data_IF_958372599073
#
_entry.id   IF_958372599073
#
_cell.length_a   1.000
_cell.length_b   1.000
_cell.length_c   1.000
_cell.angle_alpha   90.00
_cell.angle_beta   90.00
_cell.angle_gamma   90.00
#
_symmetry.space_group_name_H-M   'P 1'
#
loop_
_entity.id
_entity.type
_entity.pdbx_description
1 polymer ?
#
# COMPACT_ATOMS: atom_id res chain seq x y z
N UNK A 1 45.74 24.86 -11.57
CA UNK A 1 45.54 23.70 -11.09
C UNK A 1 46.46 22.96 -10.51
N UNK A 2 46.97 22.91 -8.96
CA UNK A 2 47.65 21.78 -8.59
C UNK A 2 46.68 20.73 -7.99
N UNK A 3 47.36 19.29 -8.24
CA UNK A 3 46.10 18.24 -7.98
C UNK A 3 46.74 17.82 -6.76
N UNK A 4 46.32 17.38 -5.43
CA UNK A 4 46.83 17.87 -4.37
C UNK A 4 46.92 15.88 -3.48
N UNK A 5 45.69 15.74 -4.54
CA UNK A 5 45.82 13.84 -4.34
C UNK A 5 45.06 13.16 -5.11
N UNK A 6 45.44 12.06 -6.06
CA UNK A 6 44.61 11.14 -6.38
C UNK A 6 43.97 9.81 -5.50
N UNK A 7 43.01 9.68 -4.87
CA UNK A 7 42.02 8.11 -4.53
C UNK A 7 41.85 7.81 -5.62
N UNK A 8 42.22 6.31 -5.65
CA UNK A 8 41.93 5.42 -6.46
C UNK A 8 40.73 4.42 -5.59
N UNK A 9 39.84 3.92 -6.01
CA UNK A 9 38.84 3.10 -5.38
C UNK A 9 39.61 1.28 -4.78
N UNK A 10 40.31 1.08 -3.73
CA UNK A 10 41.27 -0.28 -3.20
C UNK A 10 39.68 -1.04 -3.25
N UNK A 11 40.38 -2.54 -4.22
CA UNK A 11 39.77 -3.84 -3.90
C UNK A 11 39.28 -3.68 -2.52
N UNK A 12 37.88 -4.13 -1.74
CA UNK A 12 37.66 -4.65 -0.81
C UNK A 12 37.34 -6.01 -1.05
N UNK A 13 37.29 -7.23 0.08
CA UNK A 13 36.98 -7.74 0.11
C UNK A 13 35.48 -8.53 1.42
N UNK A 14 34.84 -9.03 0.69
CA UNK A 14 33.20 -9.09 1.33
C UNK A 14 33.33 -10.35 2.67
N UNK A 15 33.88 -10.01 3.66
CA UNK A 15 34.36 -10.64 4.57
C UNK A 15 33.64 -10.53 5.96
N UNK A 16 34.33 -11.34 7.02
CA UNK A 16 33.73 -10.94 8.20
C UNK A 16 34.10 -9.73 9.12
N UNK A 17 35.01 -8.97 7.95
CA UNK A 17 35.73 -7.72 8.88
C UNK A 17 34.83 -6.21 8.32
N UNK A 18 34.30 -6.80 6.55
CA UNK A 18 33.28 -6.31 6.38
C UNK A 18 32.11 -6.36 6.91
N UNK A 19 31.82 -6.95 7.12
CA UNK A 19 29.84 -7.28 8.28
C UNK A 19 30.35 -6.31 9.49
N UNK A 20 31.67 -6.65 10.11
CA UNK A 20 31.84 -5.80 11.14
C UNK A 20 31.68 -4.35 11.19
N UNK A 21 32.00 -4.04 10.37
CA UNK A 21 31.95 -2.38 9.85
C UNK A 21 30.47 -2.08 9.90
N UNK A 22 30.05 -2.95 9.19
CA UNK A 22 28.14 -3.04 9.45
C UNK A 22 27.15 -3.61 10.88
N UNK A 23 28.08 -2.98 11.76
CA UNK A 23 27.79 -3.78 13.22
C UNK A 23 27.37 -5.20 13.44
N UNK A 24 27.62 -5.86 12.50
CA UNK A 24 27.18 -7.41 12.56
C UNK A 24 28.59 -8.23 12.79
N UNK A 25 27.78 -9.42 13.41
CA UNK A 25 28.81 -10.15 14.11
C UNK A 25 29.94 -11.08 13.05
N UNK A 26 29.49 -11.33 12.01
CA UNK A 26 29.72 -12.12 11.16
C UNK A 26 29.17 -11.93 9.55
N UNK A 27 29.89 -12.24 8.22
CA UNK A 27 29.11 -11.82 7.24
C UNK A 27 27.96 -13.02 6.75
N UNK A 28 27.78 -13.92 7.74
CA UNK A 28 26.41 -15.26 7.60
C UNK A 28 25.54 -13.88 8.45
N UNK A 29 25.62 -13.27 9.24
CA UNK A 29 24.50 -12.74 9.91
C UNK A 29 23.75 -11.91 9.21
N UNK A 30 25.24 -10.95 8.24
CA UNK A 30 24.90 -9.86 7.23
C UNK A 30 23.75 -9.95 5.94
N UNK A 31 24.46 -11.52 5.54
CA UNK A 31 23.53 -12.22 4.56
C UNK A 31 21.91 -12.24 5.11
N UNK A 32 22.37 -13.10 6.46
CA UNK A 32 20.90 -13.43 6.88
C UNK A 32 19.85 -12.66 6.95
N UNK A 33 20.38 -11.16 7.66
CA UNK A 33 19.82 -10.14 7.07
C UNK A 33 19.24 -9.99 6.10
N UNK A 34 20.24 -9.70 5.23
CA UNK A 34 19.72 -9.02 3.79
C UNK A 34 18.48 -10.17 3.44
N UNK A 35 18.64 -11.59 3.33
CA UNK A 35 17.93 -12.24 2.98
C UNK A 35 16.68 -12.30 3.51
N UNK A 36 16.36 -11.84 4.31
CA UNK A 36 15.11 -11.79 5.57
C UNK A 36 14.70 -10.39 4.89
N UNK A 37 15.28 -9.38 4.61
CA UNK A 37 14.67 -8.00 4.11
C UNK A 37 14.01 -8.37 2.74
N UNK A 38 14.93 -8.90 1.95
CA UNK A 38 14.40 -9.47 1.00
C UNK A 38 13.06 -10.60 0.53
N UNK A 39 12.83 -11.10 1.33
CA UNK A 39 12.13 -12.32 1.50
C UNK A 39 10.68 -11.48 1.84
N UNK A 40 10.80 -10.61 3.03
CA UNK A 40 9.79 -9.28 3.48
C UNK A 40 9.52 -8.74 2.47
N UNK A 41 10.30 -8.19 1.79
CA UNK A 41 10.00 -7.44 0.08
C UNK A 41 9.06 -8.23 -0.80
N UNK A 42 9.45 -9.46 -1.03
CA UNK A 42 9.14 -10.09 -2.50
C UNK A 42 7.72 -10.89 -1.84
N UNK A 43 7.12 -11.18 -0.30
CA UNK A 43 6.38 -11.50 0.00
C UNK A 43 5.17 -10.97 -0.02
N UNK A 44 5.49 -9.26 0.43
CA UNK A 44 4.73 -8.09 0.13
C UNK A 44 4.18 -7.62 -0.86
N UNK A 45 5.16 -7.86 -1.77
CA UNK A 45 4.68 -7.39 -3.42
C UNK A 45 4.16 -8.64 -3.86
N UNK A 46 4.40 -9.85 -3.44
CA UNK A 46 3.08 -10.81 -3.88
C UNK A 46 2.07 -10.67 -3.47
N UNK A 47 2.00 -10.27 -2.07
CA UNK A 47 0.70 -10.18 -1.23
C UNK A 47 -0.03 -8.95 -2.63
N UNK A 48 0.34 -7.98 -2.28
CA UNK A 48 -0.26 -6.88 -2.95
C UNK A 48 -0.80 -7.27 -4.62
N UNK A 49 -0.24 -8.36 -5.10
CA UNK A 49 -0.44 -8.63 -6.83
C UNK A 49 -1.70 -9.81 -6.55
N UNK A 50 -1.58 -10.48 -4.76
CA UNK A 50 -2.76 -11.63 -5.57
C UNK A 50 -3.89 -10.65 -4.87
N UNK A 51 -3.69 -9.74 -3.95
CA UNK A 51 -4.56 -9.02 -3.14
C UNK A 51 -5.57 -8.47 -4.24
N UNK A 52 -4.58 -7.78 -5.64
CA UNK A 52 -4.91 -6.96 -6.56
C UNK A 52 -5.71 -8.10 -7.16
N UNK A 53 -5.59 -9.24 -8.23
CA UNK A 53 -6.12 -9.74 -8.71
C UNK A 53 -7.02 -10.73 -7.91
N UNK A 54 -7.42 -10.25 -6.96
CA UNK A 54 -8.32 -10.72 -6.21
C UNK A 54 -9.86 -9.77 -6.56
N UNK A 55 -9.44 -8.52 -6.40
CA UNK A 55 -9.67 -7.23 -6.43
C UNK A 55 -10.91 -6.99 -7.68
N UNK A 56 -9.82 -7.31 -8.37
CA UNK A 56 -10.31 -7.43 -10.31
C UNK A 56 -11.28 -8.44 -10.70
N UNK A 57 -11.24 -9.58 -10.05
CA UNK A 57 -11.66 -10.51 -10.35
C UNK A 57 -13.27 -10.48 -9.91
N UNK A 58 -13.33 -10.09 -8.66
CA UNK A 58 -14.58 -9.71 -8.33
C UNK A 58 -15.32 -8.46 -8.77
N UNK A 59 -14.62 -7.28 -8.64
CA UNK A 59 -15.28 -6.08 -9.35
C UNK A 59 -15.71 -6.83 -11.40
N UNK A 60 -14.93 -7.42 -11.71
CA UNK A 60 -15.12 -8.40 -13.37
C UNK A 60 -16.31 -9.08 -12.74
N UNK A 61 -16.66 -9.69 -11.48
CA UNK A 61 -17.74 -11.08 -11.58
C UNK A 61 -18.69 -10.25 -11.10
N UNK A 62 -18.80 -9.19 -10.24
CA UNK A 62 -20.60 -8.69 -9.89
C UNK A 62 -20.56 -7.76 -9.95
N UNK A 63 -21.62 -6.93 -11.14
CA UNK A 63 -22.29 -5.84 -11.48
C UNK A 63 -23.63 -5.82 -10.29
N UNK A 64 -23.66 -4.39 -10.12
CA UNK A 64 -25.03 -4.33 -8.90
C UNK A 64 -24.91 -2.77 -9.52
N UNK A 65 -26.31 -2.20 -9.11
CA UNK A 65 -26.58 -0.85 -8.79
C UNK A 65 -26.03 0.10 -7.72
N UNK A 66 -25.04 0.83 -7.89
CA UNK A 66 -24.44 1.40 -7.15
C UNK A 66 -25.11 2.57 -6.22
N UNK A 67 -25.67 2.96 -5.12
CA UNK A 67 -25.83 3.59 -4.35
C UNK A 67 -25.23 5.15 -4.85
N UNK A 68 -25.78 5.74 -5.46
CA UNK A 68 -25.42 7.31 -6.63
C UNK A 68 -24.42 7.88 -5.26
N UNK A 69 -25.29 8.60 -3.89
CA UNK A 69 -25.02 9.51 -2.85
C UNK A 69 -23.58 8.64 -2.33
N UNK A 70 -23.16 7.23 -2.13
CA UNK A 70 -21.64 7.11 -1.90
C UNK A 70 -20.60 7.22 -3.14
N UNK A 71 -20.64 7.06 -4.59
CA UNK A 71 -20.21 7.21 -5.59
C UNK A 71 -20.14 9.06 -5.61
N UNK A 72 -20.94 9.46 -5.49
CA UNK A 72 -20.62 11.02 -5.36
C UNK A 72 -19.63 11.53 -3.92
N UNK A 73 -19.72 11.09 -2.61
CA UNK A 73 -18.86 10.91 -1.83
C UNK A 73 -17.52 10.30 -2.24
N UNK A 74 -17.30 9.22 -3.06
CA UNK A 74 -16.05 8.93 -3.45
C UNK A 74 -15.45 9.94 -3.64
N UNK A 75 -16.27 10.14 -4.98
CA UNK A 75 -15.71 10.55 -6.00
C UNK A 75 -14.87 12.02 -5.59
N UNK A 76 -16.21 12.93 -4.62
CA UNK A 76 -15.90 14.12 -4.21
C UNK A 76 -14.06 14.20 -3.70
N UNK A 77 -14.13 13.16 -2.89
CA UNK A 77 -12.84 12.60 -1.92
C UNK A 77 -11.57 12.56 -3.14
N UNK A 78 -12.32 11.69 -3.99
CA UNK A 78 -10.95 11.36 -5.16
C UNK A 78 -10.23 12.83 -5.50
N UNK A 79 -11.45 13.45 -5.84
CA UNK A 79 -11.27 14.67 -7.03
C UNK A 79 -9.94 16.17 -6.27
N UNK A 80 -10.76 16.03 -4.66
CA UNK A 80 -9.94 17.01 -3.40
C UNK A 80 -8.62 16.76 -3.77
N UNK A 81 -8.07 15.51 -3.61
CA UNK A 81 -6.95 15.12 -3.80
C UNK A 81 -6.04 15.33 -4.80
N UNK A 82 -6.60 14.68 -5.89
CA UNK A 82 -6.20 15.05 -7.31
C UNK A 82 -5.55 17.20 -7.50
N UNK A 83 -6.92 18.11 -7.46
CA UNK A 83 -6.78 19.00 -7.35
C UNK A 83 -5.86 19.52 -6.08
N UNK A 84 -5.14 18.96 -4.85
CA UNK A 84 -4.92 19.21 -4.14
C UNK A 84 -3.14 19.12 -4.90
N UNK A 85 -2.77 17.69 -5.02
CA UNK A 85 -1.68 17.09 -6.22
C UNK A 85 -1.42 18.31 -6.99
N UNK A 86 -2.33 18.81 -8.03
CA UNK A 86 -1.94 19.79 -8.93
C UNK A 86 -1.80 21.01 -8.76
N UNK A 87 -1.91 21.45 -7.56
CA UNK A 87 -1.64 22.40 -6.36
C UNK A 87 -0.81 22.31 -5.84
N UNK A 88 0.29 21.52 -5.71
CA UNK A 88 1.55 21.11 -5.11
C UNK A 88 2.37 20.80 -6.13
N UNK A 89 1.67 20.38 -7.07
CA UNK A 89 3.47 20.17 -8.43
C UNK A 89 3.40 21.21 -9.23
N UNK A 90 2.34 22.04 -9.58
CA UNK A 90 2.19 22.96 -10.28
C UNK A 90 2.08 22.32 -11.97
N UNK A 91 1.48 21.24 -12.08
CA UNK A 91 0.92 20.64 -12.96
C UNK A 91 -0.37 20.33 -13.80
N UNK A 92 -1.02 20.66 -14.92
CA UNK A 92 -1.89 20.52 -14.59
C UNK A 92 -2.23 19.49 -16.10
N UNK A 93 -4.07 18.96 -15.99
CA UNK A 93 -4.20 17.94 -17.24
C UNK A 93 -3.89 18.39 -18.03
N UNK A 94 -3.21 19.29 -18.97
CA UNK A 94 -2.65 19.65 -20.56
C UNK A 94 -1.19 18.96 -20.11
N UNK A 95 -0.61 18.91 -19.32
CA UNK A 95 0.80 18.27 -19.14
C UNK A 95 0.87 16.78 -19.24
N UNK A 96 -0.39 16.43 -18.36
CA UNK A 96 -0.78 14.60 -18.47
C UNK A 96 -1.51 14.14 -19.91
N UNK A 97 -1.03 15.02 -20.78
CA UNK A 97 -1.86 14.61 -22.66
C UNK A 97 -3.65 14.30 -22.26
N UNK A 98 -4.53 14.64 -21.04
CA UNK A 98 -5.55 14.78 -20.59
C UNK A 98 -6.34 15.95 -20.89
N UNK A 99 -7.92 15.75 -21.12
CA UNK A 99 -8.65 17.02 -19.99
C UNK A 99 -9.25 16.86 -18.81
N UNK A 100 -9.27 18.01 -18.60
CA UNK A 100 -10.20 18.05 -17.02
C UNK A 100 -11.45 16.62 -17.03
N UNK A 101 -12.43 16.77 -17.95
CA UNK A 101 -13.41 16.27 -18.35
C UNK A 101 -13.22 14.91 -18.70
N UNK A 102 -12.16 14.18 -19.34
CA UNK A 102 -11.70 13.06 -19.43
C UNK A 102 -11.08 12.50 -18.13
N UNK A 103 -10.46 13.30 -17.58
CA UNK A 103 -9.99 13.21 -15.93
C UNK A 103 -10.70 12.72 -14.49
N UNK A 104 -12.21 13.60 -15.20
CA UNK A 104 -13.09 13.02 -14.51
C UNK A 104 -14.24 11.97 -14.33
N UNK A 105 -14.45 11.66 -15.67
CA UNK A 105 -15.05 10.11 -16.47
C UNK A 105 -14.29 9.40 -15.97
N UNK A 106 -12.46 9.30 -15.86
CA UNK A 106 -11.82 8.38 -14.97
C UNK A 106 -11.91 8.30 -13.69
N UNK A 107 -11.60 8.95 -13.28
CA UNK A 107 -11.90 9.33 -11.38
C UNK A 107 -13.68 8.81 -11.23
N UNK A 108 -14.13 8.95 -11.60
CA UNK A 108 -15.33 8.65 -11.55
C UNK A 108 -15.58 6.93 -11.36
N UNK A 109 -15.22 6.49 -12.50
CA UNK A 109 -15.41 4.94 -13.10
C UNK A 109 -14.15 4.32 -11.72
N UNK A 110 -13.02 5.55 -11.39
CA UNK A 110 -12.28 4.33 -10.02
C UNK A 110 -13.11 4.75 -8.45
N UNK A 111 -14.15 6.00 -8.72
CA UNK A 111 -14.76 6.03 -7.55
C UNK A 111 -15.97 4.95 -7.44
N UNK A 112 -16.57 4.49 -8.36
CA UNK A 112 -17.38 3.21 -8.61
C UNK A 112 -16.74 2.13 -8.28
N UNK A 113 -15.86 1.81 -8.51
CA UNK A 113 -14.82 0.72 -8.46
C UNK A 113 -14.84 0.03 -6.88
N UNK A 114 -14.28 1.51 -6.09
CA UNK A 114 -13.82 1.36 -4.90
C UNK A 114 -15.27 1.17 -4.20
N UNK A 115 -16.31 1.98 -4.57
CA UNK A 115 -17.87 1.63 -3.66
C UNK A 115 -18.26 0.02 -4.04
N UNK A 116 -17.93 -0.20 -5.27
CA UNK A 116 -18.61 -1.51 -5.31
C UNK A 116 -17.71 -2.45 -5.20
N UNK A 117 -16.88 -2.62 -4.38
CA UNK A 117 -15.91 -3.47 -4.02
C UNK A 117 -15.43 -3.43 -2.43
N UNK A 118 -16.21 -2.18 -2.06
CA UNK A 118 -16.39 -1.79 -0.49
C UNK A 118 -17.75 -2.42 -0.13
N UNK A 119 -19.24 -2.60 -0.82
CA UNK A 119 -19.57 -2.86 -0.87
C UNK A 119 -20.26 -4.51 -0.91
N UNK A 120 -19.06 -5.26 -1.98
CA UNK A 120 -18.87 -6.19 -1.77
C UNK A 120 -18.44 -7.21 -0.63
N UNK A 121 -16.34 -6.23 -0.10
CA UNK A 121 -16.33 -6.71 0.93
C UNK A 121 -16.62 -6.67 2.29
N UNK A 122 -17.71 -5.49 2.50
CA UNK A 122 -18.54 -5.37 3.73
C UNK A 122 -19.89 -6.66 3.80
N UNK A 123 -20.34 -7.33 2.64
CA UNK A 123 -21.41 -8.24 2.68
C UNK A 123 -20.82 -9.12 3.28
N UNK A 124 -19.08 -9.95 2.35
CA UNK A 124 -18.41 -10.80 2.43
C UNK A 124 -18.29 -11.06 3.88
N UNK A 125 -17.65 -9.94 4.41
CA UNK A 125 -17.04 -9.64 6.06
C UNK A 125 -17.89 -10.02 7.01
N UNK A 126 -19.62 -9.67 6.78
CA UNK A 126 -20.34 -9.41 7.71
C UNK A 126 -21.26 -11.06 7.32
N UNK A 127 -21.35 -11.40 6.50
CA UNK A 127 -20.99 -13.03 6.80
C UNK A 127 -20.32 -14.08 7.05
N UNK A 128 -19.08 -13.80 6.84
CA UNK A 128 -18.41 -14.42 7.61
C UNK A 128 -17.55 -14.06 9.43
N UNK A 129 -18.28 -12.80 9.87
CA UNK A 129 -18.54 -12.71 11.22
C UNK A 129 -17.00 -12.19 11.56
N UNK A 130 -16.31 -10.96 10.36
CA UNK A 130 -14.74 -10.76 10.66
C UNK A 130 -14.90 -9.54 11.51
N UNK A 131 -14.32 -10.08 12.35
CA UNK A 131 -14.17 -8.53 13.10
C UNK A 131 -12.71 -8.51 13.87
N UNK A 132 -12.60 -6.84 13.43
CA UNK A 132 -11.45 -5.82 14.10
C UNK A 132 -11.17 -6.15 15.94
N UNK A 133 -9.98 -6.70 16.44
CA UNK A 133 -9.98 -6.24 17.80
C UNK A 133 -9.00 -5.28 18.20
N UNK A 134 -9.14 -4.73 19.51
CA UNK A 134 -8.97 -3.83 20.03
C UNK A 134 -7.34 -3.52 19.94
N UNK A 135 -6.48 -5.54 20.52
CA UNK A 135 -5.23 -5.26 20.04
C UNK A 135 -4.77 -4.94 18.42
N UNK A 136 -5.23 -5.33 17.36
CA UNK A 136 -5.16 -5.30 16.05
C UNK A 136 -4.89 -3.31 15.99
N UNK A 137 -6.24 -2.73 16.58
CA UNK A 137 -6.11 -1.49 16.11
C UNK A 137 -5.02 -1.09 17.06
N UNK A 138 -5.02 -1.28 17.89
CA UNK A 138 -3.69 -0.92 19.39
C UNK A 138 -2.31 -0.77 18.42
N UNK A 139 -1.89 -2.37 18.09
CA UNK A 139 -1.03 -2.47 16.87
C UNK A 139 -0.57 -1.55 15.64
N UNK A 140 -1.42 -1.06 14.87
CA UNK A 140 -2.02 -0.36 13.52
C UNK A 140 -1.30 0.94 14.46
N UNK A 141 -2.12 1.45 15.60
CA UNK A 141 -1.49 2.59 15.90
C UNK A 141 -0.45 3.05 16.20
N UNK A 142 0.14 1.74 17.10
CA UNK A 142 1.44 1.63 17.58
C UNK A 142 2.32 1.65 16.18
N UNK A 143 2.21 1.05 14.91
CA UNK A 143 2.88 1.42 13.87
C UNK A 143 2.98 2.41 13.35
N UNK A 144 1.95 3.63 13.21
CA UNK A 144 1.71 4.59 12.78
C UNK A 144 1.92 5.67 13.70
N UNK A 145 1.96 5.49 14.80
CA UNK A 145 2.92 6.60 15.99
C UNK A 145 4.38 6.76 15.80
N UNK A 146 4.52 5.27 15.55
CA UNK A 146 6.73 4.92 14.96
C UNK A 146 6.89 5.73 13.97
N UNK A 147 6.15 5.67 12.79
CA UNK A 147 6.25 6.93 11.78
C UNK A 147 6.38 8.50 12.08
N UNK A 148 6.04 8.93 13.28
CA UNK A 148 6.45 9.84 13.50
C UNK A 148 7.16 10.27 14.79
N UNK A 149 8.63 9.85 14.62
CA UNK A 149 9.11 10.16 16.18
C UNK A 149 8.94 11.73 16.84
N UNK A 150 8.76 11.62 17.97
CA UNK A 150 8.58 12.94 19.18
C UNK A 150 7.21 13.22 19.15
N UNK A 151 6.40 12.90 18.53
CA UNK A 151 5.07 12.77 18.13
C UNK A 151 3.97 12.06 18.74
N UNK A 152 4.15 11.19 19.52
CA UNK A 152 3.79 9.42 19.87
C UNK A 152 2.28 9.87 20.63
N UNK A 153 2.75 10.74 21.50
CA UNK A 153 1.55 11.04 22.57
C UNK A 153 1.24 11.99 21.95
N UNK A 154 1.11 13.08 20.72
CA UNK A 154 -0.17 13.61 20.33
C UNK A 154 -1.12 12.82 19.62
N UNK A 155 -0.27 11.74 19.22
CA UNK A 155 -0.77 10.80 17.89
C UNK A 155 -2.20 9.85 18.58
N UNK A 156 -1.69 9.24 19.54
CA UNK A 156 -2.11 8.58 20.56
C UNK A 156 -3.54 9.04 21.25
N UNK A 157 -3.35 10.46 21.45
CA UNK A 157 -4.63 12.23 22.35
C UNK A 157 -5.56 11.85 21.18
N UNK A 158 -5.12 12.06 19.68
CA UNK A 158 -5.94 12.57 18.52
C UNK A 158 -6.29 11.13 18.40
N UNK A 159 -6.27 9.90 17.99
CA UNK A 159 -7.07 8.98 17.68
C UNK A 159 -8.08 8.85 18.95
N UNK A 160 -7.42 8.66 20.08
CA UNK A 160 -8.81 8.83 21.27
C UNK A 160 -9.96 9.58 21.62
N UNK A 161 -9.49 10.33 20.84
CA UNK A 161 -10.54 11.46 20.89
C UNK A 161 -11.29 11.79 19.89
N UNK A 162 -10.95 11.59 19.01
CA UNK A 162 -11.41 11.34 17.51
C UNK A 162 -12.00 9.85 16.81
N UNK A 163 -13.61 9.28 17.24
CA UNK A 163 -13.84 8.33 16.76
C UNK A 163 -13.78 7.83 14.95
N UNK A 164 -13.89 8.84 14.26
CA UNK A 164 -14.05 8.90 12.67
C UNK A 164 -12.72 8.06 12.54
N UNK A 165 -11.39 9.46 13.16
CA UNK A 165 -9.84 8.64 12.61
C UNK A 165 -9.78 7.44 12.97
N UNK A 166 -10.32 6.76 13.96
CA UNK A 166 -10.34 5.83 14.84
C UNK A 166 -10.87 4.56 14.11
N UNK A 167 -12.17 4.91 13.03
CA UNK A 167 -12.66 4.46 12.38
C UNK A 167 -12.05 3.78 10.94
N UNK A 168 -11.37 5.47 10.44
CA UNK A 168 -10.40 5.20 9.28
C UNK A 168 -9.24 4.03 9.42
N UNK A 169 -8.59 4.35 10.49
CA UNK A 169 -7.64 2.93 10.94
C UNK A 169 -8.02 1.72 11.39
N UNK A 170 -9.25 1.38 11.51
CA UNK A 170 -9.95 0.13 11.49
C UNK A 170 -10.41 -0.39 10.30
N UNK A 171 -10.91 0.52 8.91
CA UNK A 171 -11.19 0.28 7.98
C UNK A 171 -10.17 -0.53 7.17
N UNK A 172 -8.93 0.04 6.93
CA UNK A 172 -7.70 -1.32 6.47
C UNK A 172 -7.64 -2.53 6.72
N UNK A 173 -7.75 -2.26 8.33
CA UNK A 173 -7.24 -4.28 9.04
C UNK A 173 -8.50 -4.96 8.83
N UNK A 174 -9.95 -4.43 8.87
CA UNK A 174 -10.87 -5.13 7.82
C UNK A 174 -11.14 -5.45 6.37
N UNK A 175 -10.72 -4.94 5.76
CA UNK A 175 -10.45 -5.16 4.43
C UNK A 175 -9.96 -6.23 4.13
N UNK A 176 -8.23 -6.13 4.99
CA UNK A 176 -7.05 -7.18 4.63
C UNK A 176 -7.90 -8.73 5.39
N UNK A 177 -8.60 -9.06 6.53
CA UNK A 177 -9.30 -9.83 6.97
C UNK A 177 -10.05 -10.35 6.79
N UNK A 178 -10.77 -9.72 5.39
CA UNK A 178 -11.92 -10.26 4.77
C UNK A 178 -11.52 -10.48 3.33
N UNK A 179 -10.12 -9.94 2.73
CA UNK A 179 -9.17 -10.47 1.86
C UNK A 179 -8.35 -11.74 2.09
N UNK A 180 -8.29 -12.30 3.34
CA UNK A 180 -7.89 -13.13 4.04
C UNK A 180 -8.63 -14.39 3.77
N UNK A 181 -9.65 -14.07 4.45
CA UNK A 181 -10.86 -14.68 4.68
C UNK A 181 -11.36 -15.61 2.95
N UNK A 182 -11.13 -14.27 2.32
CA UNK A 182 -11.27 -14.90 1.02
C UNK A 182 -10.56 -15.80 0.34
N UNK A 183 -9.18 -15.76 0.47
CA UNK A 183 -8.43 -15.69 0.03
C UNK A 183 -7.85 -17.33 0.59
N UNK A 184 -8.21 -17.48 1.96
CA UNK A 184 -8.10 -19.13 2.24
C UNK A 184 -9.40 -20.40 2.03
N UNK A 185 -10.56 -19.41 1.17
CA UNK A 185 -10.94 -20.14 0.61
C UNK A 185 -11.23 -20.39 -1.28
N UNK A 186 -10.24 -19.41 -1.80
CA UNK A 186 -9.55 -19.67 -2.98
C UNK A 186 -8.27 -20.80 -3.36
N UNK A 187 -8.13 -20.89 -4.35
CA UNK A 187 -7.52 -21.78 -5.09
C UNK A 187 -6.68 -21.10 -5.85
N UNK A 188 -5.64 -20.46 -5.25
CA UNK A 188 -4.45 -19.76 -4.70
C UNK A 188 -3.30 -20.93 -5.89
N UNK A 189 -2.82 -20.30 -7.08
CA UNK A 189 -1.73 -21.32 -7.98
C UNK A 189 -0.27 -20.05 -7.78
N UNK A 190 0.64 -21.19 -6.89
CA UNK A 190 2.18 -20.42 -7.14
C UNK A 190 3.12 -20.47 -8.59
N UNK A 191 3.30 -19.31 -9.05
CA UNK A 191 4.22 -19.25 -10.07
C UNK A 191 5.66 -18.87 -9.55
N UNK A 192 6.48 -19.22 -10.20
CA UNK A 192 7.63 -18.23 -9.67
C UNK A 192 8.27 -17.58 -10.89
N UNK A 193 8.86 -16.76 -10.24
CA UNK A 193 8.70 -15.72 -11.44
C UNK A 193 10.35 -14.51 -11.17
N UNK A 194 10.81 -13.82 -12.05
CA UNK A 194 12.16 -13.16 -11.60
C UNK A 194 11.59 -11.94 -10.78
N UNK A 195 12.77 -11.70 -9.93
CA UNK A 195 12.42 -10.25 -9.66
C UNK A 195 11.54 -9.40 -10.04
N UNK A 196 12.31 -8.78 -11.62
CA UNK A 196 11.87 -7.82 -12.28
C UNK A 196 10.77 -8.05 -12.98
N UNK A 197 9.91 -9.09 -12.50
CA UNK A 197 8.61 -9.31 -13.19
C UNK A 197 7.88 -9.50 -11.91
N UNK A 198 8.10 -9.29 -10.60
CA UNK A 198 7.37 -9.43 -9.72
C UNK A 198 7.32 -8.17 -8.91
N UNK A 199 8.13 -7.12 -9.20
CA UNK A 199 8.11 -5.49 -9.01
C UNK A 199 8.08 -4.86 -10.33
N UNK A 200 7.54 -5.80 -11.29
CA UNK A 200 7.12 -4.74 -12.39
C UNK A 200 5.76 -4.15 -12.17
N UNK A 201 5.30 -2.90 -12.43
CA UNK A 201 4.23 -2.64 -12.13
C UNK A 201 3.17 -2.55 -13.21
N UNK A 202 2.04 -3.10 -12.62
CA UNK A 202 1.04 -3.84 -13.47
C UNK A 202 0.74 -2.55 -14.43
N UNK A 203 0.27 -2.59 -15.88
CA UNK A 203 0.20 -1.85 -16.73
C UNK A 203 -1.05 -1.21 -16.94
N UNK A 204 -2.13 -1.64 -15.94
CA UNK A 204 -3.40 -0.70 -15.83
C UNK A 204 -3.54 -0.51 -14.15
N UNK A 205 -2.42 -0.52 -13.85
CA UNK A 205 -2.11 1.18 -12.28
C UNK A 205 -3.08 2.07 -12.78
N UNK A 206 -3.87 2.42 -12.49
CA UNK A 206 -4.72 3.72 -12.08
C UNK A 206 -3.92 4.46 -10.76
N UNK A 207 -3.39 5.60 -11.17
CA UNK A 207 -2.84 6.23 -10.18
C UNK A 207 -2.66 5.90 -8.96
N UNK A 208 -1.40 5.46 -8.61
CA UNK A 208 -1.44 4.64 -6.93
C UNK A 208 -1.66 5.91 -5.85
N UNK A 209 -2.40 5.59 -5.01
CA UNK A 209 -2.90 6.83 -4.25
C UNK A 209 -1.84 7.86 -3.11
#
# INVERSE_FOLDING_TARGET
MTVKSIAAPEAFTIDDEFAKTLNFESLDKLKEMIRTNLNGEYSRASREKLKRQLLDNLDNRYSFELPEGLVAQEFDSIWRQVEQEQKASGRSFADENTTEEAARADYRRIAERRVRLGLLLAEVGSKAEVKVTDEEVTSALIARARAYPGQEKQIWEYYRKNAQALAELRAPIYEEKVVDHILALAKVAERKVTREELLKPDEEALPAQ
#
